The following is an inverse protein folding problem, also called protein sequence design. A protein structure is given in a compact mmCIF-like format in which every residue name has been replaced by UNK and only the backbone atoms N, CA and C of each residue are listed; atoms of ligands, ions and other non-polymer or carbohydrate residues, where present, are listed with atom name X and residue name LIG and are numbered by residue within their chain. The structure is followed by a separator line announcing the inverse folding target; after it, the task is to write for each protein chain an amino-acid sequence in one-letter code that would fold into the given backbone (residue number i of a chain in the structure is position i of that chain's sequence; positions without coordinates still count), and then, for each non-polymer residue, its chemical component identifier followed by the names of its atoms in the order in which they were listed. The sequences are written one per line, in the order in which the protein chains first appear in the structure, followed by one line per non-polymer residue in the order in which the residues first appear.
data_IF_088945738948
#
_entry.id   IF_088945738948
#
_cell.length_a   1.000
_cell.length_b   1.000
_cell.length_c   1.000
_cell.angle_alpha   90.00
_cell.angle_beta   90.00
_cell.angle_gamma   90.00
#
_symmetry.space_group_name_H-M   'P 1'
#
loop_
_entity.id
_entity.type
_entity.pdbx_description
1 polymer ?
#
# COMPACT_ATOMS: atom_id res chain seq x y z
N UNK A 1 4.07 4.36 34.61
CA UNK A 1 5.25 3.61 33.84
C UNK A 1 5.15 3.25 32.99
N UNK A 2 6.07 3.22 31.85
CA UNK A 2 6.51 3.20 30.32
C UNK A 2 7.24 2.06 29.83
N UNK A 3 6.81 0.96 29.33
CA UNK A 3 7.30 -0.09 29.21
C UNK A 3 7.36 -0.28 27.30
N UNK A 4 8.82 0.28 26.64
CA UNK A 4 8.70 -0.55 25.21
C UNK A 4 9.33 -1.57 25.23
N UNK A 5 9.15 -3.03 24.68
CA UNK A 5 9.79 -4.07 24.34
C UNK A 5 10.47 -4.75 22.97
N UNK A 6 10.95 -4.49 22.62
CA UNK A 6 11.58 -5.02 21.06
C UNK A 6 12.37 -6.48 21.32
N UNK A 7 12.21 -7.25 20.38
CA UNK A 7 12.87 -8.73 20.37
C UNK A 7 13.16 -8.40 18.65
N UNK A 8 14.77 -8.52 18.83
CA UNK A 8 14.96 -8.41 16.79
C UNK A 8 16.21 -9.64 16.97
N UNK A 9 15.95 -10.55 16.08
CA UNK A 9 17.03 -12.09 15.70
C UNK A 9 17.48 -12.63 17.36
N UNK A 10 16.31 -12.89 18.10
CA UNK A 10 16.93 -13.21 19.53
C UNK A 10 17.41 -11.93 20.42
N UNK A 11 17.76 -10.97 20.07
CA UNK A 11 18.14 -9.48 20.80
C UNK A 11 17.31 -9.23 21.62
N UNK A 12 16.79 -9.24 22.66
CA UNK A 12 15.62 -8.01 23.23
C UNK A 12 16.13 -6.82 23.98
N UNK A 13 15.55 -6.05 23.28
CA UNK A 13 15.75 -4.35 24.44
C UNK A 13 14.63 -3.96 25.11
N UNK A 14 14.49 -3.78 26.22
CA UNK A 14 13.68 -3.35 27.14
C UNK A 14 14.16 -1.94 27.53
N UNK A 15 13.18 -1.02 27.33
CA UNK A 15 13.35 0.27 28.02
C UNK A 15 12.22 0.28 29.01
N UNK A 16 12.45 0.62 30.41
CA UNK A 16 11.05 1.01 31.44
C UNK A 16 11.71 2.24 32.01
N UNK A 17 10.51 3.52 31.98
CA UNK A 17 10.59 4.39 33.01
C UNK A 17 9.78 4.08 34.18
N UNK A 18 10.69 4.27 34.81
CA UNK A 18 9.87 3.79 36.65
C UNK A 18 10.35 4.80 37.73
N UNK A 19 9.44 5.46 38.05
CA UNK A 19 9.53 6.16 39.75
C UNK A 19 10.21 5.51 40.49
N UNK A 20 11.37 5.70 41.17
CA UNK A 20 11.99 5.13 41.90
C UNK A 20 11.74 5.51 43.21
N UNK A 21 11.32 5.38 44.47
CA UNK A 21 11.35 6.29 45.67
C UNK A 21 12.89 6.07 46.20
N UNK A 22 13.09 7.44 46.82
CA UNK A 22 14.72 8.00 47.44
C UNK A 22 14.96 6.66 48.86
N UNK A 23 16.35 6.14 48.49
CA UNK A 23 17.08 5.90 49.62
C UNK A 23 16.95 4.16 49.28
N UNK A 24 16.69 3.36 47.77
CA UNK A 24 17.26 2.38 47.64
C UNK A 24 18.07 2.09 46.77
N UNK A 25 18.93 1.39 47.16
CA UNK A 25 20.27 1.22 45.96
C UNK A 25 20.06 -0.29 44.58
N UNK A 26 18.22 0.25 43.97
CA UNK A 26 17.49 -0.59 42.90
C UNK A 26 18.62 -0.56 42.04
N UNK A 27 19.25 0.32 41.14
CA UNK A 27 20.40 0.54 40.53
C UNK A 27 21.44 -0.33 40.91
N UNK A 28 21.81 -0.79 41.91
CA UNK A 28 23.05 -1.82 41.97
C UNK A 28 22.40 -3.39 41.40
N UNK A 29 21.12 -2.95 42.02
CA UNK A 29 21.03 -4.31 42.19
C UNK A 29 20.69 -4.71 40.66
N UNK A 30 20.01 -4.32 40.23
CA UNK A 30 19.66 -4.16 38.75
C UNK A 30 20.95 -4.29 37.69
N UNK A 31 21.82 -3.68 37.93
CA UNK A 31 23.37 -3.52 37.39
C UNK A 31 23.96 -4.94 37.73
N UNK A 32 23.62 -5.51 39.01
CA UNK A 32 24.31 -6.83 39.53
C UNK A 32 23.28 -8.14 38.72
N UNK A 33 22.29 -8.00 38.77
CA UNK A 33 21.60 -8.86 37.86
C UNK A 33 21.93 -8.91 36.38
N UNK A 34 21.84 -7.62 35.69
CA UNK A 34 22.31 -7.67 34.34
C UNK A 34 23.82 -8.13 34.18
N UNK A 35 24.82 -8.37 35.29
CA UNK A 35 26.09 -8.88 34.80
C UNK A 35 25.68 -10.51 35.54
N UNK A 36 25.16 -11.12 35.96
CA UNK A 36 24.77 -12.22 36.31
C UNK A 36 23.99 -13.30 35.34
N UNK A 37 22.87 -12.50 34.43
CA UNK A 37 22.61 -12.49 33.11
C UNK A 37 23.17 -12.17 32.06
N UNK A 38 24.01 -11.70 32.29
CA UNK A 38 24.85 -11.39 30.47
C UNK A 38 23.87 -10.58 29.66
N UNK A 39 22.88 -9.28 30.87
CA UNK A 39 22.27 -8.74 30.22
C UNK A 39 23.03 -6.87 30.29
N UNK A 40 23.10 -6.53 29.08
CA UNK A 40 23.69 -5.13 29.22
C UNK A 40 22.65 -4.33 30.21
N UNK A 41 22.52 -3.24 30.88
CA UNK A 41 21.95 -2.25 31.31
C UNK A 41 22.48 -0.94 31.45
N UNK A 42 21.74 0.01 30.73
CA UNK A 42 22.11 1.37 31.37
C UNK A 42 21.12 2.12 31.67
N UNK A 43 21.30 2.93 32.73
CA UNK A 43 20.41 3.66 33.21
C UNK A 43 20.35 5.29 32.90
N UNK A 44 19.64 6.03 33.36
CA UNK A 44 19.53 7.45 33.09
C UNK A 44 18.72 7.68 34.14
N UNK A 45 18.59 9.32 35.04
CA UNK A 45 17.83 10.16 35.46
C UNK A 45 17.36 11.14 34.60
N UNK A 46 15.78 10.37 33.67
CA UNK A 46 15.16 11.29 33.13
C UNK A 46 14.70 12.41 33.94
N UNK A 47 14.19 13.46 33.63
CA UNK A 47 12.74 14.76 34.32
C UNK A 47 11.50 13.77 33.35
N UNK A 48 10.30 13.88 34.59
CA UNK A 48 9.20 13.71 33.79
C UNK A 48 8.77 14.06 32.59
N UNK A 49 8.86 13.47 31.90
CA UNK A 49 9.15 14.10 29.79
C UNK A 49 7.95 15.29 29.88
N UNK A 50 8.31 16.39 29.53
CA UNK A 50 7.32 17.38 29.21
C UNK A 50 6.62 16.40 28.22
N UNK A 51 5.03 17.39 27.99
CA UNK A 51 4.29 17.07 27.05
C UNK A 51 4.22 17.69 25.33
N UNK A 52 5.63 17.20 24.86
CA UNK A 52 5.93 17.55 23.83
C UNK A 52 5.39 17.52 23.00
N UNK A 53 4.67 18.41 22.05
CA UNK A 53 3.96 17.95 21.06
C UNK A 53 4.07 16.78 20.22
N UNK A 54 3.02 15.79 20.42
CA UNK A 54 3.89 14.37 18.87
C UNK A 54 3.81 15.17 17.72
N UNK A 55 5.02 15.16 17.39
CA UNK A 55 5.63 15.44 15.56
C UNK A 55 4.60 14.34 15.00
N UNK A 56 3.86 14.67 13.88
CA UNK A 56 3.11 14.30 13.16
C UNK A 56 3.84 12.60 12.50
N UNK A 57 2.66 11.98 12.59
CA UNK A 57 3.17 10.25 12.60
C UNK A 57 3.04 10.05 11.23
N UNK A 58 3.80 8.89 10.14
CA UNK A 58 3.50 9.47 9.26
C UNK A 58 3.62 7.54 8.51
N UNK A 59 3.21 7.06 8.31
CA UNK A 59 3.60 5.37 8.12
C UNK A 59 3.87 5.83 6.06
N UNK A 60 5.11 5.19 5.86
CA UNK A 60 5.50 5.33 4.85
C UNK A 60 5.98 3.81 4.33
N UNK A 61 5.16 3.09 3.68
CA UNK A 61 5.21 1.89 3.09
C UNK A 61 5.85 1.97 1.48
N UNK A 62 7.02 1.48 1.36
CA UNK A 62 8.00 1.31 0.45
C UNK A 62 7.30 -0.38 -0.10
N UNK A 63 7.31 -0.52 -1.63
CA UNK A 63 7.30 -1.73 -1.96
C UNK A 63 7.63 -1.69 -3.60
N UNK A 64 8.09 -3.20 -3.74
CA UNK A 64 8.93 -3.42 -4.98
C UNK A 64 8.94 -4.83 -5.60
N UNK A 65 8.92 -5.15 -6.28
CA UNK A 65 9.48 -6.55 -6.60
C UNK A 65 10.64 -7.31 -5.90
N UNK A 66 11.78 -6.49 -5.97
CA UNK A 66 12.74 -6.54 -4.76
C UNK A 66 13.52 -5.08 -4.11
N UNK A 67 13.41 -5.29 -3.10
CA UNK A 67 14.26 -4.25 -2.19
C UNK A 67 15.47 -4.35 -1.43
N UNK A 68 16.15 -3.79 -1.88
CA UNK A 68 17.56 -3.75 -1.64
C UNK A 68 18.14 -3.11 -0.62
N UNK A 69 19.37 -3.41 -0.20
CA UNK A 69 20.35 -1.93 0.93
C UNK A 69 20.08 -0.92 0.18
N UNK A 70 20.25 -0.81 -1.06
CA UNK A 70 20.40 0.70 -1.51
C UNK A 70 19.04 0.88 -1.89
N UNK A 71 18.19 0.68 -2.22
CA UNK A 71 16.77 1.13 -2.34
C UNK A 71 16.09 1.20 -1.29
N UNK A 72 16.75 0.91 0.68
CA UNK A 72 16.00 1.38 1.79
C UNK A 72 17.05 2.38 1.89
N UNK A 73 18.53 2.46 1.42
CA UNK A 73 19.30 3.69 1.75
C UNK A 73 18.88 4.95 1.35
N UNK A 74 18.00 4.99 0.05
CA UNK A 74 18.06 6.54 -0.90
C UNK A 74 16.01 6.59 0.06
N UNK A 75 15.72 5.55 0.41
CA UNK A 75 14.68 6.15 0.87
C UNK A 75 14.79 6.35 2.01
N UNK A 76 15.39 6.23 2.88
CA UNK A 76 15.88 6.96 4.34
C UNK A 76 16.84 7.90 4.17
N UNK A 77 17.54 8.15 3.13
CA UNK A 77 18.33 9.47 2.70
C UNK A 77 16.99 10.53 2.52
N UNK A 78 16.27 10.38 1.55
CA UNK A 78 15.32 11.32 0.90
C UNK A 78 14.16 11.47 2.49
N UNK A 79 14.28 10.70 3.52
CA UNK A 79 13.16 10.98 4.99
C UNK A 79 14.46 11.83 5.72
N UNK A 80 15.28 11.56 5.61
CA UNK A 80 16.67 12.75 6.52
C UNK A 80 16.90 13.73 6.29
N UNK A 81 16.77 14.00 4.70
CA UNK A 81 16.99 15.57 4.27
C UNK A 81 15.29 16.25 4.61
N UNK A 82 14.21 15.63 4.85
CA UNK A 82 13.32 16.33 5.27
C UNK A 82 13.49 16.84 7.02
N UNK A 83 13.91 16.09 7.61
CA UNK A 83 14.31 16.06 9.02
C UNK A 83 13.46 14.91 9.52
N UNK A 84 12.99 13.99 8.88
CA UNK A 84 12.07 12.75 9.23
C UNK A 84 13.25 11.95 9.92
N UNK A 85 12.78 11.52 11.21
CA UNK A 85 13.20 10.68 11.89
C UNK A 85 12.09 9.39 11.85
N UNK A 86 13.09 8.17 11.80
CA UNK A 86 12.18 6.66 11.86
C UNK A 86 12.34 6.10 13.13
N UNK A 87 10.89 6.51 13.28
CA UNK A 87 10.92 5.63 14.52
C UNK A 87 10.82 3.66 14.68
N UNK A 88 10.34 2.98 13.60
CA UNK A 88 10.37 1.85 13.49
C UNK A 88 10.03 1.43 11.78
N UNK A 89 11.30 0.50 11.94
CA UNK A 89 10.80 -0.33 10.31
C UNK A 89 10.45 -1.67 10.54
N UNK A 90 9.11 -2.03 9.68
CA UNK A 90 9.10 -3.60 9.59
C UNK A 90 8.51 -4.08 8.23
N UNK A 91 9.24 -5.27 8.05
CA UNK A 91 8.81 -6.59 6.76
C UNK A 91 7.40 -6.30 7.16
N UNK A 92 6.38 -5.65 5.89
CA UNK A 92 4.98 -6.51 5.84
C UNK A 92 4.88 -8.05 5.12
N UNK A 93 5.91 -7.91 3.80
CA UNK A 93 6.28 -9.11 3.10
C UNK A 93 7.39 -8.93 2.47
N UNK A 94 7.87 -10.62 1.61
CA UNK A 94 8.59 -10.64 0.91
C UNK A 94 8.54 -11.28 -0.15
N UNK A 95 6.77 -11.50 -0.51
CA UNK A 95 6.24 -12.39 -1.17
C UNK A 95 4.68 -12.27 -1.37
N UNK A 96 4.31 -12.22 -3.09
CA UNK A 96 4.32 -12.07 -4.20
C UNK A 96 5.45 -10.64 -4.14
N UNK A 97 5.45 -9.87 -3.77
CA UNK A 97 6.15 -8.34 -3.84
C UNK A 97 6.48 -7.98 -1.95
N UNK A 98 7.93 -7.44 -1.89
CA UNK A 98 8.93 -6.98 -0.97
C UNK A 98 8.05 -5.62 -0.47
N UNK A 99 7.72 -5.24 0.94
CA UNK A 99 7.09 -4.25 1.70
C UNK A 99 7.31 -3.91 3.21
N UNK A 100 8.39 -3.12 3.11
CA UNK A 100 8.30 -2.04 4.35
C UNK A 100 7.76 -1.55 4.77
N UNK A 101 7.04 -0.85 5.85
CA UNK A 101 6.60 0.36 6.62
C UNK A 101 7.46 0.64 7.43
N UNK A 102 7.95 2.22 7.31
CA UNK A 102 8.47 2.76 8.07
C UNK A 102 7.60 4.14 8.50
N UNK A 103 7.55 3.80 10.03
CA UNK A 103 6.65 4.75 11.13
C UNK A 103 7.96 6.22 11.49
N UNK A 104 7.63 6.87 10.27
CA UNK A 104 8.22 8.26 10.32
C UNK A 104 7.56 9.64 10.92
N UNK A 105 8.41 10.19 12.37
CA UNK A 105 8.11 11.59 12.85
C UNK A 105 8.74 12.29 11.97
N UNK A 106 7.80 13.43 11.51
CA UNK A 106 8.03 14.31 10.37
C UNK A 106 6.93 15.85 10.57
N UNK A 107 7.72 16.76 10.76
CA UNK A 107 6.61 18.44 11.35
C UNK A 107 5.78 18.46 9.85
N UNK A 108 6.50 18.32 8.59
CA UNK A 108 5.87 18.56 7.68
C UNK A 108 5.72 17.03 6.83
N UNK A 109 4.86 16.43 6.63
CA UNK A 109 3.89 15.68 5.84
C UNK A 109 4.10 15.65 4.56
N UNK A 110 4.03 17.08 3.90
CA UNK A 110 3.60 17.43 2.67
C UNK A 110 4.95 17.07 2.03
N UNK A 111 5.89 17.93 2.69
CA UNK A 111 7.51 17.47 2.12
C UNK A 111 7.73 16.81 2.01
N UNK A 112 7.55 15.91 3.58
CA UNK A 112 7.78 14.55 3.03
C UNK A 112 7.37 13.62 2.19
N UNK A 113 6.35 13.54 1.95
CA UNK A 113 5.39 13.05 0.84
C UNK A 113 6.37 13.52 -0.46
N UNK A 114 6.43 14.94 -1.10
CA UNK A 114 6.71 15.59 -2.08
C UNK A 114 8.30 14.82 -2.35
N UNK A 115 8.79 14.17 -1.24
CA UNK A 115 10.76 14.36 -1.49
C UNK A 115 10.64 12.93 -1.90
N UNK A 116 9.67 12.30 -1.34
CA UNK A 116 9.20 10.34 -1.77
C UNK A 116 9.37 10.30 -3.10
N UNK A 117 7.83 11.06 -3.45
CA UNK A 117 7.22 11.07 -4.82
C UNK A 117 9.19 11.43 -5.76
N UNK A 118 9.49 12.40 -5.93
CA UNK A 118 10.84 13.10 -6.36
C UNK A 118 11.72 12.54 -6.34
N UNK A 119 11.81 10.81 -5.30
CA UNK A 119 12.75 9.62 -5.37
C UNK A 119 12.63 8.46 -6.03
N UNK A 120 11.21 8.38 -5.99
CA UNK A 120 10.39 7.39 -6.84
C UNK A 120 10.27 7.89 -8.41
N UNK A 121 10.58 8.57 -8.54
CA UNK A 121 10.30 9.41 -10.03
C UNK A 121 11.95 8.84 -10.63
N UNK A 122 12.89 8.68 -9.95
CA UNK A 122 14.73 8.65 -10.04
C UNK A 122 15.27 7.15 -9.65
N UNK A 123 13.98 6.60 -9.28
CA UNK A 123 14.35 5.31 -8.90
C UNK A 123 13.40 4.34 -9.13
N UNK A 124 13.03 4.18 -10.36
CA UNK A 124 11.71 2.83 -10.68
C UNK A 124 11.76 2.03 -9.90
N UNK A 125 12.78 1.01 -9.08
CA UNK A 125 12.94 0.06 -8.60
C UNK A 125 11.88 -0.45 -7.36
N UNK A 126 11.51 0.98 -7.12
CA UNK A 126 10.25 0.49 -5.77
C UNK A 126 9.02 2.05 -6.03
N UNK A 127 8.19 1.65 -4.99
CA UNK A 127 7.22 2.83 -4.86
C UNK A 127 6.68 3.11 -3.95
N UNK A 128 6.54 4.66 -3.35
CA UNK A 128 6.24 4.46 -1.96
C UNK A 128 4.82 5.46 -1.60
N UNK A 129 4.29 4.61 -0.62
CA UNK A 129 2.91 5.44 -0.38
C UNK A 129 2.99 6.11 1.12
N UNK A 130 2.53 7.13 1.20
CA UNK A 130 2.55 8.30 2.51
C UNK A 130 1.48 8.41 3.08
N UNK A 131 1.38 7.92 4.11
CA UNK A 131 0.02 7.89 4.88
C UNK A 131 0.24 9.01 6.35
N UNK A 132 -0.93 9.15 6.63
CA UNK A 132 -0.57 9.97 7.98
C UNK A 132 -1.21 8.66 9.18
N UNK A 133 -0.47 8.71 10.16
CA UNK A 133 -0.61 7.82 11.32
C UNK A 133 -1.58 8.29 12.02
N UNK A 134 -2.32 6.99 12.48
CA UNK A 134 -3.61 7.24 13.06
C UNK A 134 -4.55 6.07 12.78
N UNK A 135 -5.41 6.28 13.57
CA UNK A 135 -6.77 5.31 13.94
C UNK A 135 -7.75 5.04 12.40
N UNK A 136 -7.99 6.64 11.77
CA UNK A 136 -8.93 6.32 10.71
C UNK A 136 -7.83 5.84 9.38
N UNK A 137 -6.71 5.79 9.68
CA UNK A 137 -5.91 4.62 8.01
C UNK A 137 -6.21 3.58 8.55
N UNK A 138 -6.19 2.81 10.22
CA UNK A 138 -6.97 1.55 10.53
C UNK A 138 -8.17 1.47 10.18
N UNK A 139 -9.03 2.04 10.35
CA UNK A 139 -10.60 1.54 9.95
C UNK A 139 -11.04 1.99 8.68
N UNK A 140 -10.58 1.96 7.64
CA UNK A 140 -11.40 1.83 6.32
C UNK A 140 -11.92 0.70 6.19
N UNK A 141 -12.97 0.97 5.73
CA UNK A 141 -14.07 -0.43 5.41
C UNK A 141 -14.78 -0.44 4.30
N UNK A 142 -14.54 0.21 2.79
CA UNK A 142 -14.92 0.00 2.00
C UNK A 142 -13.57 0.19 1.45
N UNK A 143 -13.75 -0.42 0.16
CA UNK A 143 -12.97 0.04 -1.26
C UNK A 143 -13.75 -0.32 -2.78
N UNK A 144 -13.78 1.05 -3.25
CA UNK A 144 -13.87 1.47 -4.67
C UNK A 144 -12.46 0.92 -5.38
N UNK A 145 -12.78 0.11 -6.45
CA UNK A 145 -12.09 -0.33 -7.45
C UNK A 145 -13.01 -0.11 -9.05
N UNK A 146 -11.82 0.69 -9.81
CA UNK A 146 -12.18 0.52 -11.40
C UNK A 146 -11.91 -0.88 -11.52
N UNK A 147 -12.96 -1.03 -12.46
CA UNK A 147 -12.98 -2.28 -13.11
C UNK A 147 -12.13 -2.58 -14.19
N UNK A 148 -11.87 -1.69 -15.54
CA UNK A 148 -11.12 -1.93 -16.58
C UNK A 148 -9.50 -1.67 -15.97
N UNK A 149 -8.73 -2.58 -16.45
CA UNK A 149 -7.42 -1.97 -16.50
C UNK A 149 -6.93 -1.80 -15.04
N UNK A 150 -7.77 -2.40 -13.92
CA UNK A 150 -7.51 -2.71 -11.95
C UNK A 150 -7.80 -3.64 -11.55
N UNK A 151 -8.90 -4.26 -11.74
CA UNK A 151 -9.80 -5.29 -10.91
C UNK A 151 -9.42 -6.51 -12.60
N UNK A 152 -9.72 -5.95 -13.43
CA UNK A 152 -9.29 -6.81 -14.89
C UNK A 152 -8.20 -6.52 -15.26
N UNK A 153 -7.62 -7.15 -16.54
CA UNK A 153 -6.50 -7.24 -17.04
C UNK A 153 -6.62 -6.06 -18.68
N UNK A 154 -7.85 -6.34 -18.91
CA UNK A 154 -8.77 -5.86 -20.04
C UNK A 154 -9.34 -4.66 -20.22
N UNK A 155 -9.49 -3.67 -21.28
CA UNK A 155 -10.59 -2.74 -21.50
C UNK A 155 -12.39 -3.60 -21.97
N UNK A 156 -12.76 -3.62 -21.39
CA UNK A 156 -14.23 -4.75 -21.61
C UNK A 156 -14.85 -3.64 -23.35
N UNK A 157 -15.02 -2.86 -23.32
CA UNK A 157 -14.97 -2.09 -24.31
C UNK A 157 -14.27 -2.36 -25.69
N UNK A 158 -13.23 -2.64 -25.54
CA UNK A 158 -11.64 -3.15 -26.93
C UNK A 158 -12.11 -4.45 -26.91
N UNK A 159 -12.06 -5.11 -26.22
CA UNK A 159 -13.30 -6.58 -26.51
C UNK A 159 -14.36 -6.38 -27.22
N UNK A 160 -15.35 -5.81 -26.80
CA UNK A 160 -16.30 -5.89 -27.46
C UNK A 160 -16.15 -5.92 -28.65
N UNK A 161 -15.34 -4.34 -29.27
CA UNK A 161 -14.92 -3.93 -30.51
C UNK A 161 -14.15 -5.06 -31.40
N UNK A 162 -13.81 -5.65 -30.73
CA UNK A 162 -12.85 -6.61 -31.92
C UNK A 162 -14.10 -8.05 -32.40
N UNK A 163 -14.52 -7.93 -31.54
CA UNK A 163 -16.26 -9.29 -31.68
C UNK A 163 -16.58 -8.05 -32.85
N UNK A 164 -17.01 -6.83 -32.73
CA UNK A 164 -17.81 -6.31 -33.57
C UNK A 164 -17.15 -5.89 -35.16
N UNK A 165 -15.60 -6.19 -34.76
CA UNK A 165 -14.80 -6.34 -35.92
C UNK A 165 -14.26 -4.34 -36.24
N UNK A 166 -14.72 -3.91 -35.18
CA UNK A 166 -14.77 -2.33 -35.30
C UNK A 166 -13.19 -2.22 -33.81
N UNK A 167 -12.26 -2.99 -33.98
CA UNK A 167 -11.54 -2.52 -32.74
C UNK A 167 -9.98 -1.63 -33.60
N UNK A 168 -9.74 -1.43 -34.21
CA UNK A 168 -8.61 -0.12 -34.49
C UNK A 168 -9.11 0.86 -34.30
N UNK A 169 -10.58 1.13 -34.54
CA UNK A 169 -11.65 2.04 -34.42
C UNK A 169 -11.33 2.53 -33.02
N UNK A 170 -12.04 1.99 -32.19
CA UNK A 170 -11.98 1.80 -30.75
C UNK A 170 -10.74 2.29 -30.37
N UNK A 171 -10.22 1.79 -30.57
CA UNK A 171 -8.77 1.64 -29.47
C UNK A 171 -7.83 2.49 -30.31
N UNK A 172 -8.18 3.30 -30.90
CA UNK A 172 -7.72 4.74 -31.30
C UNK A 172 -8.14 5.75 -30.46
N UNK A 173 -9.65 5.71 -30.36
CA UNK A 173 -10.19 6.65 -29.50
C UNK A 173 -10.11 6.58 -27.99
N UNK A 174 -10.02 4.95 -27.62
CA UNK A 174 -9.27 4.63 -25.97
C UNK A 174 -7.75 5.57 -25.70
N UNK A 175 -7.21 5.10 -27.16
CA UNK A 175 -5.37 5.68 -26.91
C UNK A 175 -6.09 7.14 -26.63
N UNK A 176 -6.45 8.28 -27.53
CA UNK A 176 -6.49 9.53 -27.62
C UNK A 176 -7.35 9.91 -26.09
N UNK A 177 -8.35 9.04 -25.54
CA UNK A 177 -9.16 9.25 -24.19
C UNK A 177 -8.08 9.17 -23.00
N UNK A 178 -7.08 8.24 -22.91
CA UNK A 178 -5.52 7.89 -22.05
C UNK A 178 -5.04 9.01 -22.22
N UNK A 179 -4.56 9.54 -23.26
CA UNK A 179 -3.80 10.47 -23.49
C UNK A 179 -4.14 11.76 -22.79
N UNK A 180 -5.42 12.01 -22.38
CA UNK A 180 -6.17 13.41 -22.03
C UNK A 180 -6.90 14.12 -23.09
N UNK A 181 -6.37 13.63 -24.84
CA UNK A 181 -6.82 14.71 -26.01
C UNK A 181 -8.14 14.64 -26.11
N UNK A 182 -9.23 13.51 -25.39
CA UNK A 182 -10.48 13.60 -25.27
C UNK A 182 -11.58 13.64 -24.43
N UNK A 183 -12.08 14.31 -24.07
CA UNK A 183 -12.93 13.92 -22.94
C UNK A 183 -13.47 12.44 -22.93
N UNK A 184 -13.46 12.43 -21.52
CA UNK A 184 -14.61 11.05 -20.88
C UNK A 184 -15.92 10.45 -21.97
N UNK A 185 -16.53 11.21 -21.21
CA UNK A 185 -18.13 11.15 -22.00
C UNK A 185 -18.21 11.17 -23.71
N UNK A 186 -17.09 12.06 -24.51
CA UNK A 186 -16.85 12.05 -25.91
C UNK A 186 -16.58 11.07 -26.16
N UNK A 187 -15.50 10.39 -25.61
CA UNK A 187 -14.62 9.30 -26.32
C UNK A 187 -15.88 7.99 -25.66
N UNK A 188 -16.75 8.21 -24.52
CA UNK A 188 -17.06 7.00 -24.29
C UNK A 188 -18.63 6.48 -25.06
N UNK A 189 -19.05 7.95 -25.81
CA UNK A 189 -20.34 7.87 -26.94
C UNK A 189 -19.52 7.80 -28.22
N UNK A 190 -18.39 7.83 -28.64
CA UNK A 190 -17.97 7.83 -29.70
C UNK A 190 -17.22 6.21 -30.13
N UNK A 191 -16.44 5.65 -28.89
CA UNK A 191 -16.41 4.11 -28.86
C UNK A 191 -17.72 3.49 -28.91
N UNK A 192 -18.49 3.72 -28.16
CA UNK A 192 -20.51 3.16 -28.19
C UNK A 192 -20.85 3.00 -29.07
N UNK A 193 -20.60 4.18 -29.88
CA UNK A 193 -21.37 4.43 -31.11
C UNK A 193 -20.92 3.35 -32.28
N UNK A 194 -19.56 3.27 -32.27
CA UNK A 194 -19.22 2.08 -32.98
C UNK A 194 -19.71 0.66 -33.38
N UNK A 195 -20.10 0.36 -31.98
CA UNK A 195 -20.62 -0.77 -31.64
C UNK A 195 -22.09 -0.98 -31.91
N UNK A 196 -22.86 0.00 -32.99
CA UNK A 196 -24.12 -0.34 -33.11
C UNK A 196 -24.05 -1.15 -34.43
N UNK A 197 -24.92 -2.05 -33.89
CA UNK A 197 -25.23 -3.11 -34.98
C UNK A 197 -24.62 -4.84 -34.18
N UNK A 198 -24.02 -4.59 -33.37
CA UNK A 198 -23.50 -5.95 -32.43
C UNK A 198 -24.72 -6.61 -31.59
N UNK A 199 -24.42 -8.02 -31.86
CA UNK A 199 -25.52 -8.84 -31.36
C UNK A 199 -24.68 -8.84 -29.55
N UNK A 200 -25.90 -8.24 -28.98
CA UNK A 200 -26.43 -8.56 -27.78
C UNK A 200 -25.74 -9.88 -27.01
N UNK A 201 -25.82 -11.09 -27.27
CA UNK A 201 -25.21 -12.20 -27.32
C UNK A 201 -23.33 -12.35 -26.88
N UNK A 202 -22.82 -10.94 -27.68
CA UNK A 202 -21.07 -11.18 -27.58
C UNK A 202 -21.45 -10.34 -25.84
N UNK A 203 -21.95 -9.94 -25.44
CA UNK A 203 -21.86 -9.84 -23.72
C UNK A 203 -21.73 -10.66 -22.94
N UNK A 204 -22.84 -12.03 -22.95
CA UNK A 204 -22.82 -12.98 -22.08
C UNK A 204 -22.16 -14.10 -22.63
N UNK A 205 -21.68 -14.17 -24.39
CA UNK A 205 -20.59 -15.12 -24.52
C UNK A 205 -18.94 -15.10 -24.55
N UNK A 206 -19.06 -13.60 -24.27
CA UNK A 206 -17.53 -12.95 -24.35
C UNK A 206 -16.58 -13.88 -23.79
N UNK A 207 -15.08 -13.93 -24.58
CA UNK A 207 -14.15 -15.20 -24.46
C UNK A 207 -13.82 -15.55 -22.80
N UNK A 208 -13.61 -17.38 -22.65
CA UNK A 208 -13.95 -17.55 -21.40
C UNK A 208 -12.97 -17.04 -20.17
N UNK A 209 -12.08 -16.06 -20.26
CA UNK A 209 -11.65 -14.84 -19.35
C UNK A 209 -12.04 -13.31 -18.95
N UNK A 210 -13.37 -13.32 -19.74
CA UNK A 210 -13.64 -12.09 -18.85
C UNK A 210 -14.29 -11.86 -17.80
N UNK A 211 -14.92 -12.98 -16.92
CA UNK A 211 -14.82 -13.40 -15.65
C UNK A 211 -13.40 -13.61 -15.21
N UNK A 212 -13.25 -12.78 -14.06
CA UNK A 212 -12.07 -13.15 -13.19
C UNK A 212 -11.37 -14.46 -13.43
N UNK A 213 -10.55 -14.65 -13.84
CA UNK A 213 -9.90 -15.75 -14.54
C UNK A 213 -9.44 -16.71 -13.40
N UNK A 214 -10.26 -17.48 -12.46
CA UNK A 214 -9.77 -17.97 -11.17
C UNK A 214 -8.29 -18.54 -11.36
N UNK A 215 -7.82 -18.46 -10.36
CA UNK A 215 -6.32 -19.04 -10.63
C UNK A 215 -7.15 -20.64 -10.86
N UNK A 216 -6.26 -21.43 -11.92
CA UNK A 216 -6.41 -22.57 -12.71
C UNK A 216 -7.18 -23.57 -12.21
N UNK A 217 -7.36 -23.75 -10.68
CA UNK A 217 -7.80 -23.93 -10.36
C UNK A 217 -8.84 -23.30 -8.50
N UNK A 218 -10.25 -23.00 -8.87
CA UNK A 218 -10.78 -22.40 -7.63
C UNK A 218 -10.88 -23.17 -6.71
N UNK A 219 -10.43 -22.23 -5.10
CA UNK A 219 -10.49 -23.42 -3.71
C UNK A 219 -11.38 -24.22 -3.75
N UNK A 220 -11.40 -25.61 -2.89
CA UNK A 220 -12.29 -26.26 -2.66
C UNK A 220 -13.73 -25.78 -2.34
N UNK A 221 -13.52 -24.70 -1.59
CA UNK A 221 -14.84 -23.74 -0.75
C UNK A 221 -15.79 -23.20 -1.57
N UNK A 222 -16.05 -22.99 -2.58
CA UNK A 222 -16.82 -22.16 -3.23
C UNK A 222 -17.64 -22.72 -3.46
N UNK A 223 -18.63 -22.29 -3.80
CA UNK A 223 -20.01 -22.82 -4.14
C UNK A 223 -20.22 -22.30 -5.11
N UNK A 224 -21.43 -23.45 -5.89
CA UNK A 224 -21.81 -23.59 -7.60
C UNK A 224 -22.03 -21.76 -7.54
N UNK A 225 -21.60 -21.45 -8.73
CA UNK A 225 -21.68 -19.43 -9.22
C UNK A 225 -23.88 -20.17 -9.89
N UNK A 226 -24.58 -19.09 -9.68
CA UNK A 226 -26.12 -19.40 -9.68
C UNK A 226 -26.14 -19.05 -11.28
N UNK A 227 -27.57 -19.80 -11.81
CA UNK A 227 -27.68 -19.47 -12.99
C UNK A 227 -27.95 -18.07 -13.71
N UNK A 228 -27.84 -18.09 -15.27
CA UNK A 228 -28.04 -17.28 -15.97
C UNK A 228 -29.15 -16.97 -16.33
N UNK A 229 -29.75 -15.57 -16.36
CA UNK A 229 -31.04 -15.01 -16.79
C UNK A 229 -30.95 -14.73 -18.35
N UNK A 230 -32.46 -15.29 -18.81
CA UNK A 230 -32.25 -15.41 -20.17
C UNK A 230 -32.53 -14.55 -21.34
N UNK A 231 -32.83 -13.37 -20.70
CA UNK A 231 -33.29 -12.30 -21.54
C UNK A 231 -33.08 -11.05 -20.99
N UNK A 232 -32.53 -10.06 -21.37
CA UNK A 232 -32.68 -8.85 -21.03
C UNK A 232 -32.19 -7.85 -22.32
N UNK A 233 -33.36 -7.39 -22.78
CA UNK A 233 -33.43 -6.42 -23.77
C UNK A 233 -32.29 -4.94 -23.53
N UNK A 234 -30.91 -4.91 -24.08
CA UNK A 234 -30.82 -3.44 -23.78
C UNK A 234 -31.62 -2.58 -24.94
N UNK A 235 -31.93 -1.63 -24.77
CA UNK A 235 -32.63 -0.48 -25.68
C UNK A 235 -31.96 0.72 -25.09
N UNK A 236 -31.10 1.50 -26.35
CA UNK A 236 -30.15 3.06 -25.91
C UNK A 236 -31.60 3.99 -26.35
#
# INVERSE_FOLDING_TARGET
MTRHQVVIRGRLNLGLVVAVPGGRDLLKDLLLFGWEREVEIDSEVVEESSDEPKVGGHAVTVLGERLGPEDLRVVTESIADVDGNIERIVRLSRFPVWIYELLVRCADGDRLRAALLATCSRHPTFEVAVSREGLARRSQRLVVLDVDSTLIQDEVIDMVAVEAGVGPEVAAITELAMQGDLDYEVSLRERVALLAGTDVGVLAEGPAGWWLSGPRALPSWAGPCPDRPSSLRVSV
#
